data_IF_496343356528
#
_entry.id   IF_496343356528
#
_cell.length_a   1.000
_cell.length_b   1.000
_cell.length_c   1.000
_cell.angle_alpha   90.00
_cell.angle_beta   90.00
_cell.angle_gamma   90.00
#
_symmetry.space_group_name_H-M   'P 1'
#
loop_
_entity.id
_entity.type
_entity.pdbx_description
1 polymer ?
#
# COMPACT_ATOMS: atom_id res chain seq x y z
N UNK A 1 17.25 -18.50 17.20
CA UNK A 1 15.53 -19.14 17.76
C UNK A 1 15.03 -19.13 16.21
N UNK A 2 14.17 -19.57 16.39
CA UNK A 2 13.40 -20.27 15.24
C UNK A 2 12.15 -19.28 14.95
N UNK A 3 10.97 -19.87 14.46
CA UNK A 3 10.04 -19.07 13.78
C UNK A 3 8.95 -19.07 15.00
N UNK A 4 8.79 -20.23 15.74
CA UNK A 4 8.03 -20.90 16.21
C UNK A 4 8.33 -20.14 17.93
N UNK A 5 9.49 -20.18 18.06
CA UNK A 5 9.86 -19.50 19.32
C UNK A 5 9.74 -17.82 19.29
N UNK A 6 10.21 -17.68 18.03
CA UNK A 6 9.38 -15.82 17.65
C UNK A 6 8.52 -15.54 17.79
N UNK A 7 7.08 -16.12 17.51
CA UNK A 7 6.22 -15.91 17.58
C UNK A 7 5.33 -16.23 18.58
N UNK A 8 6.15 -17.22 19.33
CA UNK A 8 5.46 -16.88 20.59
C UNK A 8 6.07 -16.04 21.88
N UNK A 9 6.85 -15.06 21.53
CA UNK A 9 7.38 -14.45 22.38
C UNK A 9 7.19 -13.23 22.04
N UNK A 10 6.45 -12.73 20.36
CA UNK A 10 6.21 -11.49 20.35
C UNK A 10 4.15 -11.48 20.57
N UNK A 11 3.82 -12.88 20.43
CA UNK A 11 2.57 -13.27 21.47
C UNK A 11 2.93 -12.41 22.94
N UNK A 12 3.90 -12.48 23.45
CA UNK A 12 3.84 -12.72 25.04
C UNK A 12 4.03 -10.96 25.42
N UNK A 13 4.56 -10.79 24.45
CA UNK A 13 5.43 -9.28 24.45
C UNK A 13 3.73 -8.43 23.70
N UNK A 14 3.04 -8.44 22.93
CA UNK A 14 2.07 -8.11 22.79
C UNK A 14 0.69 -7.73 23.94
N UNK A 15 0.85 -9.37 24.50
CA UNK A 15 -0.45 -9.19 25.25
C UNK A 15 -0.15 -8.54 27.08
N UNK A 16 1.07 -9.04 27.53
CA UNK A 16 2.03 -8.40 28.29
C UNK A 16 2.37 -6.79 28.59
N UNK A 17 3.27 -6.19 27.56
CA UNK A 17 3.96 -5.01 27.27
C UNK A 17 3.00 -4.09 26.45
N UNK A 18 2.75 -4.22 24.93
CA UNK A 18 2.77 -3.52 24.24
C UNK A 18 1.05 -3.55 24.26
N UNK A 19 0.37 -4.09 24.52
CA UNK A 19 -1.25 -3.93 24.24
C UNK A 19 -1.50 -2.97 26.13
N UNK A 20 -0.88 -3.62 27.15
CA UNK A 20 -0.93 -2.61 28.33
C UNK A 20 -0.27 -1.39 28.65
N UNK A 21 0.69 -0.85 27.81
CA UNK A 21 1.61 -0.02 28.46
C UNK A 21 0.45 1.28 28.30
N UNK A 22 0.54 2.46 28.61
CA UNK A 22 0.23 3.75 28.53
C UNK A 22 0.48 4.33 26.79
N UNK A 23 0.07 4.37 25.81
CA UNK A 23 0.64 4.72 24.73
C UNK A 23 1.18 6.71 24.75
N UNK A 24 2.55 7.12 24.56
CA UNK A 24 2.84 8.35 24.89
C UNK A 24 2.05 9.26 23.91
N UNK A 25 1.15 8.95 22.82
CA UNK A 25 0.39 9.98 22.06
C UNK A 25 -0.94 10.12 22.79
N UNK A 26 -1.40 9.12 23.11
CA UNK A 26 -2.89 8.73 23.39
C UNK A 26 -3.24 9.09 24.91
N UNK A 27 -2.05 8.58 25.57
CA UNK A 27 -2.20 8.67 27.18
C UNK A 27 -3.56 7.87 27.68
N UNK A 28 -3.52 6.59 26.78
CA UNK A 28 -4.62 5.47 27.55
C UNK A 28 -3.78 4.04 27.00
N UNK A 29 -4.19 3.22 27.75
CA UNK A 29 -4.12 1.88 26.77
C UNK A 29 -4.05 1.53 25.94
N UNK A 30 -4.01 0.98 24.80
CA UNK A 30 -3.87 0.28 23.63
C UNK A 30 -5.10 -0.94 23.88
N UNK A 31 -5.16 -1.59 25.11
CA UNK A 31 -6.37 -2.90 24.83
C UNK A 31 -7.94 -2.28 25.38
N UNK A 32 -7.47 -1.41 25.76
CA UNK A 32 -8.55 -0.49 26.71
C UNK A 32 -9.24 0.48 25.34
N UNK A 33 -8.72 1.16 24.79
CA UNK A 33 -8.89 1.72 23.42
C UNK A 33 -9.12 0.67 22.20
N UNK A 34 -8.89 -0.16 21.87
CA UNK A 34 -8.95 -0.78 20.87
C UNK A 34 -10.94 -1.61 21.13
N UNK A 35 -11.41 -1.99 22.12
CA UNK A 35 -12.70 -2.27 22.68
C UNK A 35 -13.57 -1.03 22.07
N UNK A 36 -12.83 0.59 22.40
CA UNK A 36 -13.70 1.43 22.32
C UNK A 36 -13.76 1.41 20.51
N UNK A 37 -13.00 1.26 19.84
CA UNK A 37 -12.96 1.89 18.67
C UNK A 37 -13.58 0.63 17.72
N UNK A 38 -13.38 -0.87 18.11
CA UNK A 38 -13.87 -2.06 17.57
C UNK A 38 -14.99 -2.07 16.85
N UNK A 39 -16.61 -1.37 17.43
CA UNK A 39 -17.58 -1.34 16.93
C UNK A 39 -17.92 -0.44 15.43
N UNK A 40 -16.75 0.51 15.38
CA UNK A 40 -16.27 1.34 14.45
C UNK A 40 -15.56 1.01 13.37
N UNK A 41 -14.84 -0.20 13.29
CA UNK A 41 -14.11 -0.46 12.39
C UNK A 41 -14.81 -1.78 11.38
N UNK A 42 -14.67 -1.98 9.96
CA UNK A 42 -14.95 -2.92 9.29
C UNK A 42 -14.05 -3.68 9.27
N UNK A 43 -15.00 -5.06 8.85
CA UNK A 43 -14.40 -5.98 9.01
C UNK A 43 -13.12 -6.68 8.45
N UNK A 44 -12.72 -7.30 8.46
CA UNK A 44 -11.18 -8.27 8.11
C UNK A 44 -11.84 -8.45 6.36
N UNK A 45 -11.16 -8.20 5.74
CA UNK A 45 -11.23 -8.59 4.71
C UNK A 45 -11.39 -10.22 4.30
N UNK A 46 -11.63 -10.40 3.55
CA UNK A 46 -11.45 -11.37 2.88
C UNK A 46 -10.04 -12.37 2.48
N UNK A 47 -9.48 -13.67 2.46
CA UNK A 47 -7.91 -13.24 2.37
C UNK A 47 -7.44 -12.56 0.54
N UNK A 48 -6.90 -12.24 0.76
CA UNK A 48 -6.81 -11.90 -0.42
C UNK A 48 -5.74 -13.19 -1.85
N UNK A 49 -6.57 -13.37 -2.42
CA UNK A 49 -6.37 -14.52 -3.07
C UNK A 49 -5.16 -14.30 -4.45
N UNK A 50 -4.92 -13.02 -4.62
CA UNK A 50 -3.93 -12.05 -5.24
C UNK A 50 -4.72 -12.17 -6.92
N UNK A 51 -5.99 -12.30 -6.87
CA UNK A 51 -7.01 -12.41 -8.01
C UNK A 51 -6.68 -11.05 -8.80
N UNK A 52 -6.07 -10.75 -9.04
CA UNK A 52 -6.21 -9.16 -10.42
C UNK A 52 -6.58 -10.32 -11.46
N UNK A 53 -7.42 -9.89 -12.26
CA UNK A 53 -8.02 -10.18 -13.51
C UNK A 53 -6.94 -10.05 -14.39
N UNK A 54 -6.38 -8.35 -14.00
CA UNK A 54 -5.32 -8.14 -15.30
C UNK A 54 -3.75 -8.61 -14.74
N UNK A 55 -3.74 -9.48 -13.90
CA UNK A 55 -2.23 -10.21 -13.68
C UNK A 55 -2.62 -11.97 -13.94
N UNK A 56 -3.50 -12.32 -13.87
CA UNK A 56 -3.96 -13.63 -14.59
C UNK A 56 -3.01 -13.71 -15.98
N UNK A 57 -2.06 -15.18 -15.73
CA UNK A 57 -1.45 -15.10 -17.33
C UNK A 57 -2.34 -15.84 -18.48
N UNK A 58 -2.38 -14.91 -19.52
CA UNK A 58 -3.17 -15.27 -20.13
C UNK A 58 -2.94 -16.64 -20.96
N UNK A 59 -3.49 -17.70 -20.88
CA UNK A 59 -3.41 -18.91 -21.06
C UNK A 59 -3.40 -18.49 -22.68
N UNK A 60 -2.43 -19.67 -23.55
CA UNK A 60 -2.38 -19.36 -24.82
C UNK A 60 -0.91 -18.30 -24.82
N UNK A 61 0.68 -18.30 -24.91
CA UNK A 61 1.47 -17.46 -25.66
C UNK A 61 1.06 -16.55 -26.81
N UNK A 62 -0.09 -15.52 -26.65
CA UNK A 62 0.45 -14.38 -27.68
C UNK A 62 1.72 -13.91 -27.41
N UNK A 63 2.73 -14.55 -28.11
CA UNK A 63 4.14 -13.72 -27.96
C UNK A 63 3.68 -12.37 -28.48
N UNK A 64 3.55 -11.32 -27.49
CA UNK A 64 3.06 -10.11 -28.12
C UNK A 64 4.30 -9.62 -29.00
N UNK A 65 3.77 -9.69 -29.96
CA UNK A 65 4.48 -8.76 -31.14
C UNK A 65 4.74 -7.37 -30.37
N UNK A 66 6.20 -7.57 -30.44
CA UNK A 66 6.90 -6.31 -29.49
C UNK A 66 6.36 -5.11 -30.25
N UNK A 67 5.31 -4.61 -29.14
CA UNK A 67 4.37 -3.17 -29.87
C UNK A 67 5.43 -2.24 -29.70
N UNK A 68 6.03 -2.24 -30.61
CA UNK A 68 7.93 -0.96 -30.68
C UNK A 68 6.82 0.30 -29.87
N UNK A 69 6.96 0.82 -28.90
CA UNK A 69 6.82 1.53 -27.90
C UNK A 69 6.73 2.97 -29.07
N UNK A 70 5.89 3.69 -29.41
CA UNK A 70 5.72 5.01 -30.39
C UNK A 70 6.62 5.69 -29.75
N UNK A 71 7.53 6.44 -31.40
CA UNK A 71 9.03 6.88 -30.77
C UNK A 71 8.75 7.93 -29.82
N UNK A 72 7.52 8.78 -29.89
CA UNK A 72 7.28 9.70 -28.89
C UNK A 72 7.60 8.90 -27.58
N UNK A 73 7.08 8.27 -27.12
CA UNK A 73 7.37 7.33 -25.90
C UNK A 73 8.91 6.94 -25.18
N UNK A 74 10.09 6.48 -26.84
CA UNK A 74 11.45 6.27 -26.80
C UNK A 74 12.00 7.37 -26.22
N UNK A 75 11.99 8.17 -26.62
CA UNK A 75 12.07 9.73 -26.85
C UNK A 75 11.82 10.11 -25.20
N UNK A 76 11.12 10.13 -25.06
CA UNK A 76 10.81 10.15 -23.58
C UNK A 76 11.51 9.55 -22.90
N UNK A 77 11.35 8.47 -22.63
CA UNK A 77 12.00 7.70 -21.49
C UNK A 77 13.68 7.96 -21.64
N UNK A 78 13.89 8.38 -22.92
CA UNK A 78 15.85 8.60 -22.81
C UNK A 78 16.60 9.83 -22.55
N UNK A 79 15.15 10.58 -21.70
CA UNK A 79 15.15 12.16 -21.26
C UNK A 79 15.66 11.88 -20.29
N UNK A 80 16.79 12.74 -19.84
CA UNK A 80 17.87 12.64 -18.30
C UNK A 80 16.84 13.63 -17.50
N UNK A 81 15.86 12.70 -16.92
CA UNK A 81 14.86 13.28 -15.85
C UNK A 81 15.67 13.23 -14.34
N UNK A 82 15.46 14.09 -13.83
CA UNK A 82 15.91 13.86 -11.59
C UNK A 82 15.30 12.72 -11.59
N UNK A 83 15.75 12.22 -10.62
CA UNK A 83 14.83 11.34 -9.56
C UNK A 83 13.85 11.66 -8.98
N UNK A 84 14.05 12.93 -8.35
CA UNK A 84 13.04 13.51 -8.19
C UNK A 84 12.37 15.41 -8.76
N UNK A 85 11.43 15.25 -8.76
CA UNK A 85 10.53 16.26 -9.45
C UNK A 85 10.61 17.22 -8.21
N UNK A 86 10.71 18.59 -8.22
CA UNK A 86 10.07 19.65 -7.94
C UNK A 86 8.57 19.56 -7.04
N UNK A 87 8.05 19.57 -5.92
CA UNK A 87 6.79 19.12 -4.94
C UNK A 87 6.03 20.08 -5.82
N UNK A 88 6.35 21.32 -6.70
CA UNK A 88 5.25 22.25 -7.60
C UNK A 88 4.43 21.56 -8.41
N UNK A 89 5.02 20.37 -9.29
CA UNK A 89 4.85 19.46 -10.03
C UNK A 89 3.68 18.97 -9.86
N UNK A 90 3.92 17.82 -8.50
CA UNK A 90 3.19 17.40 -7.77
C UNK A 90 1.34 17.71 -7.74
N UNK A 91 1.64 18.95 -7.05
CA UNK A 91 0.75 20.09 -6.81
C UNK A 91 0.15 20.41 -8.47
N UNK A 92 0.48 20.57 -9.19
CA UNK A 92 0.08 20.90 -10.46
C UNK A 92 -1.16 19.96 -10.61
N UNK A 93 -0.17 18.31 -10.88
CA UNK A 93 -0.78 17.05 -11.15
C UNK A 93 -2.10 16.83 -10.57
N UNK A 94 -2.28 17.23 -9.52
CA UNK A 94 -3.26 17.00 -8.50
C UNK A 94 -4.34 18.17 -8.70
N UNK A 95 -4.31 19.10 -8.67
CA UNK A 95 -5.47 20.13 -9.22
C UNK A 95 -5.26 19.96 -10.62
N UNK A 96 -5.05 19.36 -11.67
CA UNK A 96 -5.33 18.85 -12.93
C UNK A 96 -7.01 17.72 -13.05
N UNK A 97 -6.01 16.97 -12.42
CA UNK A 97 -6.99 16.11 -11.76
C UNK A 97 -8.05 15.89 -11.47
N UNK A 98 -8.55 17.14 -10.03
CA UNK A 98 -9.40 17.52 -9.72
C UNK A 98 -10.36 18.49 -10.76
N UNK A 99 -9.63 19.15 -11.57
CA UNK A 99 -10.10 19.57 -12.40
C UNK A 99 -10.89 19.03 -14.11
N UNK A 100 -10.10 17.40 -13.93
CA UNK A 100 -10.77 16.72 -14.67
C UNK A 100 -11.74 15.58 -14.45
N UNK A 101 -12.16 15.40 -13.05
CA UNK A 101 -13.15 15.02 -12.42
C UNK A 101 -14.44 15.70 -12.46
N UNK A 102 -14.01 17.07 -12.56
CA UNK A 102 -15.51 17.52 -12.37
C UNK A 102 -15.68 18.21 -14.18
N UNK A 103 -15.39 17.57 -14.82
CA UNK A 103 -15.78 17.31 -16.37
C UNK A 103 -16.62 16.56 -16.89
#
# INVERSE_FOLDING_TARGET
>A
MDVLTANIEVRHWLEEVAHERIHGTTQVKPRERLEEERPYLQALPTPWRGEIAAARPQGKKVIPQSVKRPAAVIEQLAQNVPEQHALSVYERLLQQVEQGVAA
#
